data_IF_510131510268
#
_entry.id   IF_510131510268
#
_cell.length_a   1.000
_cell.length_b   1.000
_cell.length_c   1.000
_cell.angle_alpha   90.00
_cell.angle_beta   90.00
_cell.angle_gamma   90.00
#
_symmetry.space_group_name_H-M   'P 1'
#
loop_
_entity.id
_entity.type
_entity.pdbx_description
1 polymer ?
#
# COMPACT_ATOMS: atom_id res chain seq x y z
N UNK A 1 -10.85 -16.83 8.57
CA UNK A 1 -11.13 -17.57 7.38
C UNK A 1 -10.57 -18.12 6.48
N UNK A 2 -9.59 -17.19 5.85
CA UNK A 2 -9.06 -18.15 4.78
C UNK A 2 -7.92 -19.07 5.16
N UNK A 3 -7.89 -19.37 6.10
CA UNK A 3 -6.99 -20.48 6.79
C UNK A 3 -7.57 -21.70 6.60
N UNK A 4 -8.97 -21.86 6.41
CA UNK A 4 -9.79 -23.07 6.17
C UNK A 4 -10.00 -23.85 5.33
N UNK A 5 -9.41 -22.83 3.96
CA UNK A 5 -9.36 -23.18 2.83
C UNK A 5 -8.94 -24.40 2.35
N UNK A 6 -8.64 -25.83 1.54
CA UNK A 6 -7.54 -26.46 1.16
C UNK A 6 -6.86 -26.12 0.54
N UNK A 7 -5.66 -25.99 0.73
CA UNK A 7 -4.18 -25.95 -0.38
C UNK A 7 -3.70 -27.04 -0.92
N UNK A 8 -3.74 -27.02 -1.89
CA UNK A 8 -3.04 -28.22 -2.72
C UNK A 8 -1.61 -28.20 -2.50
N UNK A 9 -0.65 -29.49 -2.25
CA UNK A 9 0.65 -29.08 -2.14
C UNK A 9 1.21 -28.78 -3.95
N UNK A 10 1.54 -28.06 -3.52
CA UNK A 10 2.16 -27.29 -5.09
C UNK A 10 3.35 -26.85 -5.12
N UNK A 11 4.32 -27.71 -5.17
CA UNK A 11 5.57 -27.08 -5.54
C UNK A 11 6.51 -26.28 -6.26
N UNK A 12 5.42 -25.72 -6.97
CA UNK A 12 6.11 -24.36 -7.73
C UNK A 12 5.22 -23.41 -7.07
N UNK A 13 4.50 -23.63 -6.27
CA UNK A 13 3.88 -22.11 -5.50
C UNK A 13 4.75 -21.57 -4.34
N UNK A 14 5.37 -20.52 -4.57
CA UNK A 14 5.99 -19.92 -3.55
C UNK A 14 5.67 -18.99 -2.78
N UNK A 15 4.17 -17.94 -2.83
CA UNK A 15 3.58 -17.28 -2.11
C UNK A 15 2.26 -17.85 -2.14
N UNK A 16 1.52 -17.51 -1.74
CA UNK A 16 0.20 -17.47 -1.41
C UNK A 16 -0.67 -16.68 -0.40
N UNK A 17 -1.78 -17.33 0.78
CA UNK A 17 -2.63 -16.72 1.17
C UNK A 17 -1.84 -16.28 2.35
N UNK A 18 -2.12 -14.53 2.44
CA UNK A 18 -1.72 -13.75 3.60
C UNK A 18 -0.62 -12.80 2.74
N UNK A 19 0.18 -12.94 1.81
CA UNK A 19 1.17 -12.32 0.71
C UNK A 19 0.39 -11.22 -0.07
N UNK A 20 0.78 -10.17 -0.38
CA UNK A 20 -0.01 -9.65 -1.30
C UNK A 20 -0.17 -10.04 -2.22
N UNK A 21 0.53 -11.04 -3.28
CA UNK A 21 0.24 -11.85 -4.25
C UNK A 21 0.35 -13.18 -4.20
N UNK A 22 -0.29 -13.66 -5.15
CA UNK A 22 -0.14 -15.41 -5.33
C UNK A 22 1.31 -15.58 -6.21
N UNK A 23 2.21 -15.96 -6.04
CA UNK A 23 3.40 -16.45 -6.35
C UNK A 23 3.71 -17.90 -6.98
N UNK A 24 3.98 -18.12 -8.13
CA UNK A 24 4.59 -19.48 -8.31
C UNK A 24 5.71 -19.77 -9.48
N UNK A 25 6.45 -20.54 -9.43
CA UNK A 25 7.52 -20.75 -10.99
C UNK A 25 7.13 -21.38 -11.71
N UNK A 26 7.06 -21.07 -12.99
CA UNK A 26 6.38 -21.56 -14.45
C UNK A 26 7.61 -21.46 -14.94
N UNK A 27 8.07 -22.39 -15.89
CA UNK A 27 9.90 -22.89 -16.45
C UNK A 27 10.68 -22.00 -16.09
N UNK A 28 10.86 -21.21 -16.46
CA UNK A 28 12.44 -20.45 -15.88
C UNK A 28 12.03 -18.87 -15.52
N UNK A 29 10.95 -18.94 -15.03
CA UNK A 29 10.92 -17.40 -14.37
C UNK A 29 9.47 -17.56 -13.28
N UNK A 30 9.17 -16.50 -12.47
CA UNK A 30 8.39 -16.20 -11.10
C UNK A 30 7.12 -15.46 -12.00
N UNK A 31 6.03 -16.17 -12.02
CA UNK A 31 4.80 -15.52 -12.38
C UNK A 31 3.79 -14.64 -10.62
N UNK A 32 3.48 -13.51 -11.03
CA UNK A 32 2.80 -12.47 -9.84
C UNK A 32 1.26 -12.84 -10.51
N UNK A 33 0.54 -12.91 -9.58
CA UNK A 33 -1.05 -12.62 -9.61
C UNK A 33 -1.76 -11.92 -8.42
N UNK A 34 -2.41 -10.72 -8.73
CA UNK A 34 -3.11 -10.37 -7.88
C UNK A 34 -4.52 -9.96 -8.28
N UNK A 35 -5.48 -9.57 -7.29
CA UNK A 35 -6.96 -9.08 -7.39
C UNK A 35 -7.12 -8.19 -6.26
N UNK A 36 -7.21 -7.04 -7.23
CA UNK A 36 -7.77 -5.31 -5.73
C UNK A 36 -9.08 -5.04 -6.88
N UNK A 37 -9.56 -4.40 -5.98
CA UNK A 37 -11.15 -3.81 -6.16
C UNK A 37 -11.08 -2.48 -5.26
N UNK A 38 -11.75 -1.38 -5.84
CA UNK A 38 -12.03 0.05 -4.60
C UNK A 38 -13.34 0.21 -5.30
N UNK A 39 -13.49 0.87 -3.97
CA UNK A 39 -15.15 1.39 -4.12
C UNK A 39 -14.90 3.13 -4.53
N UNK A 40 -15.59 3.78 -4.97
CA UNK A 40 -15.51 5.26 -5.62
C UNK A 40 -14.94 5.75 -4.17
N UNK A 41 -14.13 6.71 -4.15
CA UNK A 41 -13.38 7.92 -3.14
C UNK A 41 -12.99 8.92 -3.95
N UNK A 42 -13.55 9.53 -4.81
CA UNK A 42 -13.23 10.78 -5.52
C UNK A 42 -14.48 10.66 -6.53
N UNK A 43 -14.47 12.17 -6.64
CA UNK A 43 -15.82 12.78 -7.55
C UNK A 43 -15.75 12.46 -9.31
N UNK A 44 -14.61 12.80 -9.39
CA UNK A 44 -14.36 12.41 -10.89
C UNK A 44 -13.94 10.98 -11.24
N UNK A 45 -14.55 10.42 -12.09
CA UNK A 45 -14.74 9.15 -12.69
C UNK A 45 -13.53 8.71 -13.81
N UNK A 46 -12.82 9.34 -14.14
CA UNK A 46 -11.49 9.64 -14.46
C UNK A 46 -10.05 9.35 -13.79
N UNK A 47 -10.58 10.00 -12.62
CA UNK A 47 -9.66 9.96 -11.46
C UNK A 47 -9.20 8.64 -10.96
N UNK A 48 -10.81 8.57 -10.58
CA UNK A 48 -10.95 6.79 -9.91
C UNK A 48 -10.36 5.89 -10.71
N UNK A 49 -10.69 5.72 -12.40
CA UNK A 49 -10.36 4.88 -13.14
C UNK A 49 -8.60 4.74 -12.92
N UNK A 50 -8.03 5.73 -13.10
CA UNK A 50 -6.66 5.84 -13.05
C UNK A 50 -5.64 5.46 -11.71
N UNK A 51 -6.72 5.72 -10.28
CA UNK A 51 -6.66 5.36 -8.86
C UNK A 51 -6.58 3.77 -8.46
N UNK A 52 -7.73 3.32 -9.25
CA UNK A 52 -7.90 1.69 -9.37
C UNK A 52 -6.62 0.71 -9.96
N UNK A 53 -6.40 1.42 -11.43
CA UNK A 53 -4.98 0.53 -11.47
C UNK A 53 -3.85 0.55 -10.86
N UNK A 54 -3.51 2.26 -10.32
CA UNK A 54 -2.43 2.82 -9.35
C UNK A 54 -2.23 1.41 -8.16
N UNK A 55 -3.91 1.31 -7.87
CA UNK A 55 -3.72 0.47 -6.19
C UNK A 55 -3.42 -1.01 -6.70
N UNK A 56 -3.75 -1.29 -7.53
CA UNK A 56 -3.83 -2.84 -8.06
C UNK A 56 -2.60 -3.28 -8.90
N UNK A 57 -1.98 -2.42 -9.20
CA UNK A 57 -0.59 -2.48 -9.69
C UNK A 57 0.31 -2.59 -8.62
N UNK A 58 0.06 -2.08 -7.39
CA UNK A 58 0.74 -1.96 -5.97
C UNK A 58 1.71 -3.29 -5.69
N UNK A 59 0.39 -4.02 -5.48
CA UNK A 59 1.06 -5.88 -4.80
C UNK A 59 2.06 -6.45 -6.04
N UNK A 60 1.98 -5.60 -7.23
CA UNK A 60 3.14 -6.25 -8.19
C UNK A 60 4.87 -5.70 -7.90
N UNK A 61 4.11 -4.30 -7.39
CA UNK A 61 5.97 -3.85 -7.13
C UNK A 61 6.52 -3.80 -6.04
N UNK A 62 5.49 -3.86 -4.93
CA UNK A 62 6.10 -4.38 -3.69
C UNK A 62 6.64 -5.81 -3.54
N UNK A 63 6.59 -6.49 -4.87
CA UNK A 63 7.09 -7.99 -4.35
C UNK A 63 8.31 -7.93 -5.54
N UNK A 64 8.71 -6.67 -6.27
CA UNK A 64 9.66 -6.11 -7.29
C UNK A 64 9.31 -7.21 -8.19
N UNK A 65 8.30 -7.47 -8.49
CA UNK A 65 7.57 -7.73 -10.33
C UNK A 65 7.15 -6.63 -10.99
N UNK A 66 7.55 -7.06 -12.09
CA UNK A 66 6.63 -5.73 -13.29
C UNK A 66 5.35 -6.39 -13.92
N UNK A 67 3.91 -5.65 -13.69
CA UNK A 67 3.24 -5.78 -13.90
C UNK A 67 3.27 -5.82 -15.68
N UNK A 68 2.29 -6.76 -16.34
CA UNK A 68 2.34 -7.20 -18.03
C UNK A 68 0.74 -6.96 -18.41
N UNK A 69 0.01 -8.19 -17.60
CA UNK A 69 -1.58 -7.69 -18.37
C UNK A 69 -2.62 -7.43 -17.28
N UNK A 70 -4.03 -6.83 -17.21
CA UNK A 70 -4.67 -6.80 -16.28
C UNK A 70 -6.43 -7.46 -17.01
N UNK A 71 -6.67 -8.00 -16.24
CA UNK A 71 -8.06 -7.73 -16.43
C UNK A 71 -8.98 -6.69 -15.51
N UNK A 72 -9.91 -6.23 -15.99
CA UNK A 72 -10.88 -5.20 -15.75
C UNK A 72 -11.83 -6.22 -14.94
N UNK A 73 -12.58 -5.77 -13.99
CA UNK A 73 -13.37 -5.63 -12.85
C UNK A 73 -14.51 -4.48 -12.74
N UNK A 74 -15.34 -4.99 -13.14
CA UNK A 74 -16.44 -3.57 -13.10
C UNK A 74 -17.44 -3.77 -12.58
N UNK A 75 -17.90 -3.19 -11.42
CA UNK A 75 -19.24 -2.87 -10.86
C UNK A 75 -19.69 -2.06 -11.34
N UNK A 76 -21.03 -1.95 -12.03
CA UNK A 76 -21.45 0.05 -12.15
C UNK A 76 -23.11 -0.34 -12.68
N UNK A 77 -23.59 0.43 -12.05
CA UNK A 77 -25.25 0.70 -11.92
C UNK A 77 -25.75 1.46 -13.22
N UNK A 78 -26.01 0.59 -14.52
CA UNK A 78 -26.28 1.00 -15.56
C UNK A 78 -27.94 2.02 -16.09
N UNK A 79 -28.90 1.33 -14.66
CA UNK A 79 -29.78 1.93 -14.76
C UNK A 79 -29.88 3.67 -14.24
N UNK A 80 -29.01 3.45 -13.18
CA UNK A 80 -28.80 4.81 -12.48
C UNK A 80 -27.71 6.03 -12.39
N UNK A 81 -26.45 5.78 -13.32
CA UNK A 81 -25.63 6.29 -13.40
C UNK A 81 -25.29 6.18 -15.24
N UNK A 82 -24.85 7.44 -15.44
CA UNK A 82 -24.60 7.87 -17.15
C UNK A 82 -23.76 6.89 -17.42
N UNK A 83 -23.64 6.21 -18.64
CA UNK A 83 -22.25 5.55 -19.40
C UNK A 83 -21.55 6.40 -19.38
N UNK A 84 -21.32 7.80 -19.66
CA UNK A 84 -20.49 8.46 -19.75
C UNK A 84 -19.03 8.45 -18.72
N UNK A 85 -19.95 8.00 -17.62
CA UNK A 85 -19.13 7.75 -16.46
C UNK A 85 -18.21 6.59 -16.58
N UNK A 86 -19.14 5.84 -16.87
CA UNK A 86 -18.32 4.37 -17.21
C UNK A 86 -16.76 4.58 -18.25
N UNK A 87 -17.23 5.62 -19.40
CA UNK A 87 -16.56 6.03 -20.43
C UNK A 87 -15.37 6.19 -19.66
N UNK A 88 -15.53 7.45 -19.30
CA UNK A 88 -14.35 8.59 -18.37
C UNK A 88 -13.83 7.55 -17.14
N UNK A 89 -14.42 6.20 -16.65
CA UNK A 89 -13.61 5.74 -15.52
C UNK A 89 -12.38 4.76 -16.28
N UNK A 90 -13.31 3.72 -17.50
CA UNK A 90 -12.48 2.87 -17.67
C UNK A 90 -11.02 3.68 -18.81
N UNK A 91 -11.32 4.98 -19.43
CA UNK A 91 -10.51 5.97 -20.04
C UNK A 91 -9.03 5.85 -18.98
N UNK A 92 -9.89 6.81 -17.73
CA UNK A 92 -8.56 6.90 -16.66
C UNK A 92 -8.09 5.52 -16.45
N UNK A 93 -8.65 4.76 -16.48
CA UNK A 93 -7.65 3.38 -15.99
C UNK A 93 -7.05 2.86 -17.08
N UNK A 94 -7.14 2.84 -18.49
CA UNK A 94 -6.54 2.47 -19.42
C UNK A 94 -5.15 3.42 -19.56
N UNK A 95 -5.56 4.51 -19.57
CA UNK A 95 -4.34 5.54 -19.72
C UNK A 95 -3.34 5.68 -18.71
N UNK A 96 -3.68 5.19 -17.54
CA UNK A 96 -2.85 4.71 -15.92
C UNK A 96 -2.26 3.66 -16.38
N UNK A 97 -2.78 2.62 -17.14
CA UNK A 97 -2.37 1.19 -17.61
C UNK A 97 -1.23 1.37 -18.72
N UNK A 98 -1.38 2.04 -19.33
CA UNK A 98 -0.69 2.27 -20.26
C UNK A 98 0.47 3.33 -19.64
N UNK A 99 0.48 3.97 -19.11
CA UNK A 99 1.53 4.54 -18.14
C UNK A 99 2.82 3.89 -17.42
N UNK A 100 2.02 2.71 -16.96
CA UNK A 100 2.59 1.39 -16.59
C UNK A 100 3.33 0.67 -17.19
N UNK A 101 3.39 0.99 -18.94
CA UNK A 101 3.09 -0.42 -19.53
C UNK A 101 2.12 -1.58 -19.43
N UNK A 102 1.21 -1.69 -19.25
CA UNK A 102 0.19 -2.74 -19.02
C UNK A 102 -0.87 -2.87 -19.73
N UNK A 103 -0.98 -4.09 -20.41
CA UNK A 103 -2.00 -4.10 -21.15
C UNK A 103 -3.28 -4.74 -20.66
N UNK A 104 -4.66 -3.66 -20.29
CA UNK A 104 -5.63 -4.46 -20.76
C UNK A 104 -6.26 -5.34 -21.38
N UNK A 105 -6.51 -6.56 -21.27
CA UNK A 105 -6.44 -7.59 -22.33
C UNK A 105 -8.09 -8.45 -22.49
N UNK A 106 -9.16 -8.07 -21.32
CA UNK A 106 -10.23 -8.13 -21.26
C UNK A 106 -11.03 -8.17 -19.39
N UNK A 107 -11.97 -8.62 -19.70
CA UNK A 107 -12.26 -8.46 -17.63
C UNK A 107 -13.95 -8.66 -17.95
N UNK A 108 -14.35 -8.86 -16.84
CA UNK A 108 -15.82 -8.87 -16.67
C UNK A 108 -16.89 -7.41 -15.80
N UNK A 109 -18.08 -7.16 -16.34
CA UNK A 109 -18.40 -5.70 -16.24
C UNK A 109 -19.83 -6.38 -15.38
N UNK A 110 -20.44 -6.50 -14.30
CA UNK A 110 -21.76 -6.70 -13.96
C UNK A 110 -22.05 -5.12 -13.25
N UNK A 111 -24.12 -5.42 -13.31
CA UNK A 111 -24.84 -4.29 -12.68
C UNK A 111 -25.00 -4.06 -11.92
N UNK A 112 -23.96 -3.42 -10.88
CA UNK A 112 -23.88 -3.41 -9.19
C UNK A 112 -23.38 -2.10 -9.05
N UNK A 113 -23.57 -1.86 -7.28
CA UNK A 113 -22.72 -0.14 -6.80
C UNK A 113 -21.70 -0.43 -7.27
N UNK A 114 -21.21 1.27 -7.78
CA UNK A 114 -20.19 1.77 -8.51
C UNK A 114 -18.76 0.64 -7.74
N UNK A 115 -17.92 0.10 -8.45
CA UNK A 115 -16.68 -0.75 -8.34
C UNK A 115 -15.79 -1.06 -9.11
N UNK A 116 -14.56 -0.38 -9.23
CA UNK A 116 -13.33 -0.05 -9.93
C UNK A 116 -12.00 -1.56 -9.79
N UNK A 117 -11.92 -2.05 -9.98
CA UNK A 117 -10.75 -3.23 -9.99
C UNK A 117 -10.32 -3.94 -10.88
N UNK A 118 -8.77 -4.58 -10.75
CA UNK A 118 -8.40 -5.56 -11.53
C UNK A 118 -7.63 -7.11 -11.08
N UNK A 119 -7.68 -8.02 -11.90
CA UNK A 119 -7.17 -9.30 -11.56
C UNK A 119 -5.70 -8.45 -12.38
N UNK A 120 -4.32 -8.66 -11.61
CA UNK A 120 -2.97 -7.95 -12.31
C UNK A 120 -1.91 -9.34 -12.86
N UNK A 121 -1.95 -9.86 -13.74
CA UNK A 121 -0.59 -10.71 -13.92
C UNK A 121 0.65 -10.05 -13.87
N UNK A 122 2.09 -10.25 -13.06
CA UNK A 122 2.97 -9.71 -13.65
C UNK A 122 4.30 -10.88 -13.68
N UNK A 123 5.52 -10.43 -13.66
CA UNK A 123 7.00 -11.66 -13.34
C UNK A 123 7.96 -10.84 -12.58
N UNK A 124 8.70 -11.86 -11.94
CA UNK A 124 9.87 -11.55 -11.56
C UNK A 124 10.94 -11.12 -12.45
N UNK A 125 11.78 -9.90 -13.08
CA UNK A 125 12.34 -9.24 -14.25
C UNK A 125 13.71 -10.26 -14.12
N UNK A 126 14.32 -10.68 -15.17
CA UNK A 126 15.88 -11.35 -15.34
C UNK A 126 16.69 -10.30 -14.15
N UNK A 127 17.46 -11.51 -13.22
CA UNK A 127 18.41 -10.70 -12.16
C UNK A 127 17.90 -10.40 -10.68
N UNK A 128 16.10 -10.02 -11.32
CA UNK A 128 15.29 -10.06 -9.25
C UNK A 128 15.16 -10.93 -8.97
N UNK A 129 14.49 -10.53 -7.66
CA UNK A 129 13.93 -11.53 -6.75
C UNK A 129 12.63 -11.59 -5.87
N UNK A 130 11.61 -12.55 -5.95
CA UNK A 130 11.00 -12.10 -5.46
C UNK A 130 10.79 -11.77 -4.02
N UNK A 131 10.07 -10.78 -3.11
CA UNK A 131 10.11 -10.06 -2.15
C UNK A 131 9.26 -10.27 -1.38
N UNK A 132 9.09 -11.03 -0.47
CA UNK A 132 8.47 -11.47 0.62
C UNK A 132 7.67 -10.19 1.98
N UNK A 133 6.78 -10.69 2.72
CA UNK A 133 6.36 -9.34 3.62
C UNK A 133 6.99 -10.08 5.09
N UNK A 134 7.63 -11.83 4.61
CA UNK A 134 8.74 -12.40 5.56
C UNK A 134 10.23 -11.90 4.85
N UNK A 135 10.98 -11.55 6.32
CA UNK A 135 12.25 -11.93 5.86
C UNK A 135 12.98 -10.39 6.72
N UNK A 136 12.44 -9.75 6.88
CA UNK A 136 12.78 -8.55 8.05
C UNK A 136 13.52 -9.02 9.26
N UNK A 137 14.65 -8.63 9.40
CA UNK A 137 15.59 -9.16 10.71
C UNK A 137 15.64 -8.07 11.89
N UNK A 138 16.12 -8.90 13.23
CA UNK A 138 16.95 -7.64 13.33
C UNK A 138 17.49 -6.81 13.43
N UNK A 139 17.58 -5.73 13.47
CA UNK A 139 18.52 -4.12 12.42
C UNK A 139 18.28 -3.97 11.85
N UNK A 140 17.30 -4.78 10.52
CA UNK A 140 17.09 -3.87 9.43
C UNK A 140 15.94 -2.25 9.81
N UNK A 141 16.66 -1.45 8.97
CA UNK A 141 16.35 -0.27 8.85
C UNK A 141 14.40 -0.04 7.94
N UNK A 142 13.63 0.52 8.72
CA UNK A 142 12.49 0.29 8.12
C UNK A 142 11.69 1.83 7.33
N UNK A 143 11.48 1.81 5.83
CA UNK A 143 11.11 3.18 5.24
C UNK A 143 9.81 3.20 4.85
N UNK A 144 9.40 4.34 4.32
CA UNK A 144 7.54 4.45 3.57
C UNK A 144 8.17 5.08 2.51
N UNK A 145 7.64 5.48 1.52
CA UNK A 145 7.84 6.09 0.42
C UNK A 145 6.84 6.43 0.34
N UNK A 146 5.42 7.10 0.51
CA UNK A 146 4.42 8.01 0.63
C UNK A 146 4.04 8.20 1.87
N UNK A 147 3.17 9.91 2.19
CA UNK A 147 3.02 10.27 3.52
C UNK A 147 1.63 9.14 3.45
N UNK A 148 0.96 8.87 4.87
CA UNK A 148 -0.14 9.04 5.30
C UNK A 148 -0.97 9.70 5.34
N UNK A 149 -2.45 9.15 5.41
CA UNK A 149 -3.75 10.05 5.73
C UNK A 149 -4.60 10.71 4.40
N UNK A 150 -4.93 9.28 3.17
CA UNK A 150 -4.94 9.58 1.95
C UNK A 150 -6.55 8.93 2.91
N UNK A 151 -6.98 7.90 3.55
CA UNK A 151 -8.42 7.66 3.90
C UNK A 151 -9.19 9.03 4.72
N UNK A 152 -8.35 9.93 5.24
CA UNK A 152 -9.12 11.13 5.92
C UNK A 152 -9.26 11.94 5.06
N UNK A 153 -8.41 12.07 3.66
CA UNK A 153 -8.55 13.00 2.99
C UNK A 153 -10.10 12.50 1.81
N UNK A 154 -9.80 11.46 1.72
CA UNK A 154 -10.82 10.96 0.88
C UNK A 154 -12.29 10.98 1.65
N UNK A 155 -12.35 10.58 2.89
CA UNK A 155 -13.43 11.01 3.73
C UNK A 155 -13.90 12.50 3.83
N UNK A 156 -12.80 13.39 3.86
CA UNK A 156 -12.68 14.64 4.00
C UNK A 156 -13.69 15.31 2.51
N UNK A 157 -13.33 14.89 0.94
CA UNK A 157 -13.60 14.85 0.12
C UNK A 157 -15.03 14.89 -0.13
N UNK A 158 -15.51 13.20 0.58
CA UNK A 158 -16.92 12.80 0.45
C UNK A 158 -17.83 14.41 1.43
N UNK A 159 -17.52 14.19 2.87
CA UNK A 159 -18.28 15.65 3.37
C UNK A 159 -17.75 16.93 2.70
N UNK A 160 -17.06 17.02 1.69
CA UNK A 160 -16.87 18.51 0.57
C UNK A 160 -16.41 19.13 1.87
N UNK A 161 -15.40 18.84 2.37
CA UNK A 161 -14.49 19.68 3.66
C UNK A 161 -13.27 20.25 2.89
N UNK A 162 -12.72 19.49 1.81
CA UNK A 162 -11.24 19.44 1.38
C UNK A 162 -11.61 20.45 0.12
N UNK A 163 -10.65 21.60 -0.02
CA UNK A 163 -10.90 22.69 -1.04
C UNK A 163 -10.19 21.67 -2.00
N UNK A 164 -10.15 22.74 -3.33
CA UNK A 164 -9.91 21.74 -4.97
C UNK A 164 -7.90 21.62 -4.93
N UNK A 165 -7.45 22.21 -4.16
CA UNK A 165 -6.01 21.89 -3.75
C UNK A 165 -6.11 21.18 -3.37
N UNK A 166 -6.35 20.92 -2.02
CA UNK A 166 -6.02 19.38 -1.11
C UNK A 166 -6.61 17.97 -2.31
N UNK A 167 -7.99 18.16 -2.65
CA UNK A 167 -8.26 17.15 -3.45
C UNK A 167 -7.19 16.60 -4.42
N UNK A 168 -6.45 18.20 -5.31
CA UNK A 168 -5.59 17.23 -6.48
C UNK A 168 -4.23 16.70 -5.92
N UNK A 169 -3.87 17.47 -4.61
CA UNK A 169 -2.78 16.51 -3.90
C UNK A 169 -2.98 15.28 -3.67
N UNK A 170 -4.16 14.57 -2.68
CA UNK A 170 -4.47 13.53 -2.74
C UNK A 170 -4.23 12.44 -3.65
N UNK A 171 -5.05 13.44 -4.79
CA UNK A 171 -5.50 12.61 -6.07
C UNK A 171 -4.39 12.14 -7.11
N UNK A 172 -3.64 12.99 -6.90
CA UNK A 172 -2.08 12.96 -7.52
C UNK A 172 -1.45 11.60 -7.25
N UNK A 173 -1.43 11.67 -5.08
CA UNK A 173 -0.83 10.76 -4.32
C UNK A 173 -1.25 9.37 -4.78
N UNK A 174 -2.43 8.93 -5.07
CA UNK A 174 -3.27 8.19 -5.12
C UNK A 174 -3.20 7.20 -7.08
N UNK A 175 -2.39 8.41 -7.83
CA UNK A 175 -2.50 7.91 -9.42
C UNK A 175 -1.05 8.05 -9.34
N UNK A 176 -0.14 8.35 -8.26
CA UNK A 176 1.43 7.88 -8.58
C UNK A 176 1.83 6.66 -8.03
N UNK A 177 2.02 5.68 -9.20
CA UNK A 177 2.76 4.69 -9.12
C UNK A 177 4.12 4.53 -8.66
N UNK A 178 3.47 2.81 -7.42
CA UNK A 178 4.77 2.73 -6.93
C UNK A 178 5.97 2.06 -7.54
N UNK A 179 5.91 2.51 -9.24
CA UNK A 179 6.84 1.65 -10.26
C UNK A 179 8.39 2.14 -9.97
N UNK A 180 8.55 2.99 -9.86
CA UNK A 180 9.95 4.44 -9.51
C UNK A 180 10.44 3.52 -8.48
N UNK A 181 10.09 3.62 -7.41
CA UNK A 181 10.27 3.51 -5.79
C UNK A 181 10.75 1.74 -6.21
N UNK A 182 9.85 0.60 -7.05
CA UNK A 182 10.44 -0.73 -6.54
C UNK A 182 11.68 -0.75 -7.89
N UNK A 183 12.14 -0.38 -8.14
CA UNK A 183 12.80 -0.39 -9.20
C UNK A 183 14.23 0.10 -8.79
N UNK A 184 13.91 0.13 -7.44
CA UNK A 184 15.56 -0.04 -6.29
C UNK A 184 16.09 -1.38 -6.23
N UNK A 185 14.66 -2.12 -6.50
CA UNK A 185 15.16 -3.81 -5.72
C UNK A 185 15.98 -4.83 -6.58
N UNK A 186 16.34 -3.86 -7.84
CA UNK A 186 17.28 -4.40 -8.85
C UNK A 186 18.90 -3.99 -8.40
N UNK A 187 19.39 -2.90 -7.60
CA UNK A 187 20.23 -2.54 -7.47
C UNK A 187 20.54 -2.48 -5.95
N UNK A 188 19.23 -2.19 -5.02
CA UNK A 188 19.80 -2.72 -3.35
C UNK A 188 18.89 -4.18 -3.05
N UNK A 189 19.30 -4.93 -1.89
CA UNK A 189 18.88 -5.93 -1.32
C UNK A 189 18.18 -5.79 -0.30
N UNK A 190 16.79 -5.65 -0.66
CA UNK A 190 15.74 -5.54 0.23
C UNK A 190 15.12 -6.93 0.75
N UNK A 191 15.30 -6.62 2.13
CA UNK A 191 14.81 -7.96 2.74
C UNK A 191 13.35 -8.56 2.65
N UNK A 192 12.84 -7.27 3.03
CA UNK A 192 11.45 -7.51 3.42
C UNK A 192 10.21 -6.43 2.58
N UNK A 193 9.01 -6.40 1.80
CA UNK A 193 8.78 -5.42 1.56
C UNK A 193 7.15 -5.52 1.22
N UNK A 194 6.20 -4.33 1.78
CA UNK A 194 4.69 -4.86 1.38
C UNK A 194 4.46 -3.11 1.04
N UNK A 195 3.25 -3.52 0.44
CA UNK A 195 2.49 -1.95 0.17
C UNK A 195 1.75 -1.53 1.15
N UNK A 196 1.18 -0.06 1.67
CA UNK A 196 0.68 0.32 2.52
C UNK A 196 -0.87 0.87 2.07
N UNK A 197 -2.15 0.03 2.57
CA UNK A 197 -3.20 0.28 2.19
C UNK A 197 -4.63 -0.06 3.19
N UNK A 198 -5.55 -0.86 2.79
CA UNK A 198 -6.80 -0.97 3.82
C UNK A 198 -6.42 -1.19 4.94
N UNK A 199 -5.28 -1.62 5.63
CA UNK A 199 -5.08 -1.77 6.96
C UNK A 199 -4.61 -0.36 7.59
N UNK A 200 -4.03 0.33 7.05
CA UNK A 200 -3.41 1.57 7.50
C UNK A 200 -1.50 0.83 8.15
N UNK A 201 -1.20 2.06 8.13
CA UNK A 201 0.38 1.62 8.55
C UNK A 201 0.95 0.49 9.83
N UNK A 202 -0.25 0.72 10.47
CA UNK A 202 -0.10 -0.39 11.90
C UNK A 202 -0.64 -1.81 11.15
N UNK A 203 -1.67 -2.07 10.57
CA UNK A 203 -2.28 -3.29 10.04
C UNK A 203 -1.16 -3.84 9.56
N UNK A 204 -0.18 -3.01 8.55
CA UNK A 204 0.51 -3.65 7.54
C UNK A 204 2.15 -4.03 8.04
N UNK A 205 2.74 -3.55 9.10
CA UNK A 205 3.51 -3.61 10.16
C UNK A 205 3.43 -4.67 11.12
N UNK A 206 2.44 -5.11 11.50
CA UNK A 206 1.62 -5.88 12.65
C UNK A 206 1.73 -7.40 11.99
N UNK A 207 1.25 -7.16 10.15
CA UNK A 207 1.60 -8.75 9.29
C UNK A 207 3.28 -8.86 8.88
N UNK A 208 3.77 -8.11 9.10
CA UNK A 208 5.44 -8.26 8.44
C UNK A 208 6.08 -8.43 9.73
N UNK A 209 5.70 -7.71 11.12
CA UNK A 209 6.53 -8.24 12.34
C UNK A 209 6.13 -9.93 12.88
N UNK A 210 4.54 -10.06 12.37
CA UNK A 210 4.10 -11.56 12.91
C UNK A 210 4.72 -12.50 12.06
N UNK A 211 4.79 -12.19 10.39
CA UNK A 211 5.86 -13.26 9.63
C UNK A 211 7.27 -13.40 9.78
N UNK A 212 7.42 -12.07 10.04
CA UNK A 212 9.31 -12.06 10.28
C UNK A 212 9.75 -12.79 11.34
N UNK A 213 8.79 -12.58 12.72
CA UNK A 213 8.72 -13.00 14.18
C UNK A 213 10.16 -12.08 14.47
N UNK A 214 9.54 -10.58 14.22
CA UNK A 214 10.08 -9.52 15.02
C UNK A 214 9.67 -8.78 15.77
N UNK A 215 9.82 -7.99 16.50
CA UNK A 215 9.03 -6.32 16.79
C UNK A 215 9.86 -5.10 16.03
N UNK A 216 8.86 -4.22 15.47
CA UNK A 216 8.79 -3.34 14.63
C UNK A 216 8.71 -2.13 15.89
N UNK A 217 9.89 -0.95 15.41
CA UNK A 217 9.83 0.27 16.54
C UNK A 217 9.73 1.03 15.72
N UNK A 218 8.77 2.17 16.10
CA UNK A 218 8.21 3.00 15.17
C UNK A 218 8.36 4.25 15.73
N UNK A 219 9.14 5.39 15.17
CA UNK A 219 9.38 6.60 15.59
C UNK A 219 8.24 7.40 14.83
N UNK A 220 7.12 7.93 15.77
CA UNK A 220 5.92 8.58 15.72
C UNK A 220 6.40 9.99 14.69
N UNK A 221 7.20 10.92 15.34
CA UNK A 221 7.93 11.86 15.30
C UNK A 221 9.19 11.97 13.71
N UNK A 222 8.78 10.59 12.74
CA UNK A 222 9.74 10.58 11.54
C UNK A 222 8.26 10.14 10.72
N UNK A 223 7.47 9.95 10.84
CA UNK A 223 6.29 9.38 9.95
C UNK A 223 5.78 10.79 8.61
N UNK A 224 5.58 10.35 7.52
CA UNK A 224 4.99 12.00 7.13
C UNK A 224 3.65 11.96 6.66
N UNK A 225 3.20 12.74 6.80
CA UNK A 225 1.63 12.80 6.70
C UNK A 225 1.32 14.06 5.94
N UNK A 226 0.13 13.63 5.24
CA UNK A 226 0.36 15.20 4.22
C UNK A 226 -0.82 16.24 4.92
N UNK A 227 -0.11 17.62 4.14
CA UNK A 227 -0.33 18.70 4.64
C UNK A 227 -1.78 19.06 5.17
N UNK A 228 -1.76 19.62 6.78
CA UNK A 228 -3.39 19.61 6.99
C UNK A 228 -4.17 18.21 7.80
N UNK A 229 -3.78 16.90 7.32
CA UNK A 229 -4.33 16.00 7.59
C UNK A 229 -4.95 16.19 9.22
N UNK A 230 -4.14 16.27 9.93
CA UNK A 230 -4.82 16.81 11.60
C UNK A 230 -5.93 17.50 11.82
N UNK A 231 -5.88 18.92 10.84
CA UNK A 231 -7.14 19.59 11.41
C UNK A 231 -8.42 19.27 10.76
N UNK A 232 -8.09 18.00 9.52
CA UNK A 232 -9.31 17.30 8.82
C UNK A 232 -9.93 16.66 9.46
N UNK A 233 -8.88 15.82 10.70
CA UNK A 233 -9.67 14.83 11.62
C UNK A 233 -10.36 15.77 12.70
N UNK A 234 -9.81 16.87 13.64
CA UNK A 234 -10.41 17.73 14.50
C UNK A 234 -11.68 18.13 13.76
N UNK A 235 -11.70 18.57 12.53
CA UNK A 235 -12.98 18.60 12.22
C UNK A 235 -13.95 17.51 11.85
N UNK A 236 -13.46 16.34 11.84
CA UNK A 236 -14.62 15.14 12.08
C UNK A 236 -14.44 14.33 10.64
N UNK A 237 -13.25 14.53 9.80
CA UNK A 237 -13.02 13.27 8.77
C UNK A 237 -12.33 12.21 9.22
N UNK A 238 -13.19 11.61 9.89
CA UNK A 238 -13.06 9.98 10.12
C UNK A 238 -13.18 9.01 9.53
N UNK A 239 -12.80 8.18 8.59
CA UNK A 239 -12.38 7.34 7.91
C UNK A 239 -13.41 5.86 8.91
N UNK A 240 -14.42 5.15 8.54
CA UNK A 240 -15.04 4.25 9.47
C UNK A 240 -13.51 2.93 9.39
N UNK A 241 -12.77 2.86 8.29
CA UNK A 241 -11.51 2.08 8.12
C UNK A 241 -10.71 2.05 9.34
N UNK A 242 -10.92 3.41 10.27
CA UNK A 242 -9.53 3.65 11.21
C UNK A 242 -10.17 3.07 12.35
N UNK A 243 -11.43 3.21 12.79
CA UNK A 243 -12.47 2.32 13.98
C UNK A 243 -11.82 0.76 13.60
N UNK A 244 -12.03 0.31 12.36
CA UNK A 244 -12.06 -1.02 12.08
C UNK A 244 -10.75 -1.92 12.39
N UNK A 245 -9.56 -0.92 11.85
CA UNK A 245 -7.84 -1.19 11.75
C UNK A 245 -7.34 -1.67 13.12
N UNK A 246 -7.85 -0.31 13.66
CA UNK A 246 -7.73 -0.16 15.44
C UNK A 246 -8.33 -1.66 15.90
N UNK A 247 -9.96 -1.93 16.26
CA UNK A 247 -10.15 -2.97 16.20
C UNK A 247 -9.54 -4.18 16.08
N UNK A 248 -8.94 -4.49 14.93
CA UNK A 248 -8.22 -5.55 14.46
C UNK A 248 -6.66 -5.67 14.85
N UNK A 249 -5.98 -4.70 14.74
CA UNK A 249 -5.38 -4.78 14.97
C UNK A 249 -3.97 -4.10 16.55
N UNK A 250 -5.21 -3.58 17.44
CA UNK A 250 -4.36 -2.58 18.54
C UNK A 250 -3.94 -3.55 19.59
N UNK A 251 -4.30 -5.24 19.61
CA UNK A 251 -3.63 -6.02 20.20
C UNK A 251 -2.07 -6.51 19.81
N UNK A 252 -1.52 -6.09 19.12
CA UNK A 252 -0.48 -6.31 17.90
C UNK A 252 0.78 -5.28 18.55
N UNK A 253 -0.06 -4.10 19.17
CA UNK A 253 0.76 -1.98 19.01
C UNK A 253 0.51 -1.94 20.65
N UNK A 254 2.03 -1.87 20.95
CA UNK A 254 2.06 -0.66 22.26
C UNK A 254 2.75 0.30 21.85
N UNK A 255 1.45 1.41 22.13
CA UNK A 255 2.68 2.77 22.55
C UNK A 255 2.76 3.27 23.17
N UNK A 256 4.87 3.47 23.13
CA UNK A 256 5.30 3.78 24.53
C UNK A 256 5.17 4.89 25.07
N UNK A 257 4.53 6.15 24.25
CA UNK A 257 4.57 7.25 24.53
C UNK A 257 2.94 7.88 24.23
N UNK A 258 2.82 8.73 25.23
CA UNK A 258 1.31 9.23 25.09
C UNK A 258 1.13 9.53 24.04
N UNK A 259 0.51 9.02 22.89
CA UNK A 259 -0.35 9.54 21.58
C UNK A 259 -1.84 10.43 21.83
N UNK A 260 -1.88 11.60 20.99
CA UNK A 260 -3.35 11.63 20.92
C UNK A 260 -3.95 11.51 20.30
N UNK A 261 -5.28 11.37 20.33
CA UNK A 261 -6.47 10.87 19.47
C UNK A 261 -6.17 10.76 17.87
N UNK A 262 -5.95 11.47 17.55
CA UNK A 262 -5.50 12.16 16.19
C UNK A 262 -4.22 11.76 15.27
N UNK A 263 -3.28 11.15 16.35
CA UNK A 263 -1.76 10.65 16.04
C UNK A 263 -2.15 9.48 16.19
N UNK A 264 -2.96 8.48 17.16
CA UNK A 264 -3.53 7.31 16.76
C UNK A 264 -4.26 6.85 15.78
N UNK A 265 -5.72 7.64 15.37
CA UNK A 265 -6.31 7.33 14.73
C UNK A 265 -5.21 7.12 12.78
N UNK A 266 -4.57 8.05 12.77
CA UNK A 266 -3.08 8.34 11.68
C UNK A 266 -2.46 7.09 11.44
N UNK A 267 -2.39 6.53 12.19
CA UNK A 267 -1.42 5.18 11.85
C UNK A 267 -2.31 4.29 11.89
N UNK A 268 -4.02 4.04 11.84
CA UNK A 268 -4.70 2.94 11.39
C UNK A 268 -5.64 3.59 10.71
N UNK A 269 -4.77 4.81 9.58
CA UNK A 269 -5.98 5.55 8.63
C UNK A 269 -5.60 4.38 7.12
N UNK A 270 -7.14 3.96 6.87
CA UNK A 270 -6.31 3.04 5.67
C UNK A 270 -6.33 4.20 4.44
N UNK A 271 -4.89 3.53 3.74
CA UNK A 271 -4.73 4.07 2.35
C UNK A 271 -5.48 3.20 0.94
N UNK A 272 -5.42 4.38 0.26
CA UNK A 272 -5.14 3.83 -1.33
C UNK A 272 -4.62 4.32 -2.14
N UNK A 273 -3.71 3.07 -2.81
CA UNK A 273 -2.74 3.50 -3.55
C UNK A 273 -1.31 3.87 -2.32
N UNK A 274 -1.48 3.71 -1.46
CA UNK A 274 -0.10 4.34 -0.30
C UNK A 274 1.13 3.93 -0.77
N UNK A 275 2.39 4.02 0.14
CA UNK A 275 3.28 3.91 -0.73
C UNK A 275 4.18 2.22 -0.16
N UNK A 276 5.42 2.11 -0.48
CA UNK A 276 5.82 0.86 -0.05
C UNK A 276 6.38 1.06 1.43
N UNK A 277 6.20 -0.13 1.97
CA UNK A 277 7.79 -0.23 3.48
C UNK A 277 8.16 -1.25 3.03
N UNK A 278 9.63 -0.47 3.35
CA UNK A 278 10.37 -1.48 3.19
C UNK A 278 11.77 -1.44 4.22
N UNK A 279 11.89 -2.95 4.28
CA UNK A 279 12.46 -3.12 4.89
C UNK A 279 14.21 -3.50 4.90
N UNK A 280 15.06 -3.07 5.09
CA UNK A 280 16.69 -2.87 4.37
C UNK A 280 17.60 -2.96 5.77
N UNK A 281 18.66 -4.11 5.39
CA UNK A 281 19.51 -4.09 7.04
C UNK A 281 20.90 -2.65 6.08
N UNK A 282 21.44 -1.92 7.72
CA UNK A 282 21.85 -0.76 7.40
C UNK A 282 23.29 -0.48 6.33
N UNK A 283 23.70 -2.61 6.09
CA UNK A 283 24.23 -2.00 5.20
C UNK A 283 24.04 -1.33 3.62
N UNK A 284 22.99 -2.31 3.36
CA UNK A 284 22.59 -1.35 2.07
C UNK A 284 21.24 -0.32 2.33
N UNK A 285 21.50 0.78 3.15
CA UNK A 285 20.29 1.62 3.78
C UNK A 285 21.36 2.72 2.80
N UNK A 286 21.75 3.10 2.79
CA UNK A 286 22.86 4.21 2.25
C UNK A 286 22.60 4.35 0.71
N UNK A 287 22.95 3.17 0.23
CA UNK A 287 22.55 2.62 -1.36
C UNK A 287 21.23 3.07 -1.46
N UNK A 288 20.10 2.71 -1.16
CA UNK A 288 19.06 2.84 -0.64
C UNK A 288 18.68 4.14 -1.11
N UNK A 289 18.89 5.10 0.06
CA UNK A 289 18.48 6.62 0.12
C UNK A 289 19.43 6.94 -0.81
N UNK A 290 20.89 7.06 -1.18
CA UNK A 290 21.59 7.07 -2.68
C UNK A 290 20.22 7.12 -3.79
N UNK A 291 19.71 6.26 -3.77
CA UNK A 291 18.71 5.65 -5.03
C UNK A 291 17.83 6.56 -5.10
N UNK A 292 17.26 6.86 -4.02
CA UNK A 292 16.03 7.81 -4.11
C UNK A 292 16.42 9.26 -3.70
N UNK A 293 17.40 9.61 -3.60
CA UNK A 293 18.01 11.14 -4.14
C UNK A 293 18.42 11.50 -5.01
N UNK A 294 19.10 10.78 -5.60
CA UNK A 294 19.29 10.35 -7.31
C UNK A 294 17.71 10.79 -8.26
N UNK A 295 16.98 10.09 -7.76
CA UNK A 295 15.75 10.04 -8.78
C UNK A 295 14.61 11.20 -8.28
N UNK A 296 15.08 12.04 -7.00
CA UNK A 296 13.88 12.81 -6.51
C UNK A 296 12.77 12.13 -5.56
N UNK A 297 12.74 10.97 -5.56
CA UNK A 297 11.73 10.18 -4.81
C UNK A 297 12.10 10.24 -3.03
N UNK A 298 10.59 10.23 -2.56
CA UNK A 298 10.42 10.42 -1.34
C UNK A 298 10.92 9.10 -0.61
N UNK A 299 11.61 9.54 0.17
CA UNK A 299 12.04 8.06 1.44
C UNK A 299 12.04 8.62 3.12
N UNK A 300 11.23 8.21 3.20
CA UNK A 300 11.44 8.28 5.08
C UNK A 300 11.51 7.02 6.08
N UNK A 301 12.65 7.50 6.68
CA UNK A 301 13.16 6.45 7.55
C UNK A 301 11.96 6.51 9.05
N UNK A 302 11.47 5.73 9.35
CA UNK A 302 10.21 5.42 10.33
C UNK A 302 10.51 4.59 11.07
N UNK A 303 11.41 3.76 11.01
CA UNK A 303 11.72 2.72 12.61
C UNK A 303 12.89 1.59 11.85
N UNK A 304 12.67 0.65 12.87
CA UNK A 304 13.70 -0.17 12.87
C UNK A 304 13.00 -1.75 13.23
N UNK A 305 13.83 -2.61 12.58
CA UNK A 305 13.35 -3.96 13.41
C UNK A 305 13.99 -4.16 14.44
N UNK A 306 13.72 -5.01 15.58
CA UNK A 306 14.61 -5.17 16.75
C UNK A 306 13.68 -6.98 16.79
N UNK A 307 14.51 -7.62 18.28
CA UNK A 307 14.30 -8.96 18.31
C UNK A 307 13.31 -9.18 18.75
N UNK A 308 12.57 -10.01 18.48
CA UNK A 308 10.99 -10.10 19.19
C UNK A 308 10.72 -9.69 20.76
N UNK A 309 9.77 -9.31 21.34
CA UNK A 309 9.79 -8.70 22.33
C UNK A 309 8.30 -9.18 23.01
N UNK A 310 7.65 -10.17 22.14
CA UNK A 310 6.37 -10.65 22.28
C UNK A 310 5.45 -9.52 22.06
N UNK A 311 5.26 -8.65 21.33
CA UNK A 311 4.08 -7.89 20.64
C UNK A 311 4.70 -7.49 19.72
N UNK A 312 3.94 -7.04 18.64
CA UNK A 312 4.46 -7.09 16.96
C UNK A 312 5.26 -5.48 16.52
N UNK A 313 4.28 -4.95 16.84
CA UNK A 313 4.90 -3.67 16.63
C UNK A 313 4.95 -2.26 18.20
N UNK A 314 5.78 -1.59 18.25
CA UNK A 314 6.32 0.03 19.49
C UNK A 314 6.24 0.71 18.88
N UNK A 315 5.73 1.76 19.09
CA UNK A 315 5.25 3.06 18.39
C UNK A 315 6.02 3.67 19.60
N UNK A 316 6.98 4.71 19.34
CA UNK A 316 7.96 5.83 20.40
C UNK A 316 8.50 6.79 19.64
N UNK A 317 8.13 8.02 20.54
CA UNK A 317 8.78 9.35 20.29
C UNK A 317 10.34 9.12 20.48
N UNK A 318 10.99 10.11 19.74
CA UNK A 318 12.17 9.87 19.35
C UNK A 318 12.74 11.47 20.38
N UNK A 319 12.27 11.61 20.74
CA UNK A 319 12.64 12.70 22.12
C UNK A 319 12.77 12.07 23.44
N UNK A 320 13.58 11.85 23.65
CA UNK A 320 14.49 11.84 24.61
C UNK A 320 15.80 11.96 24.83
N UNK A 321 16.30 13.47 24.39
CA UNK A 321 17.31 13.62 24.88
C UNK A 321 17.90 13.59 26.49
N UNK A 322 18.23 12.27 26.78
CA UNK A 322 18.41 12.65 28.75
C UNK A 322 19.35 13.56 28.45
N UNK A 323 19.05 14.95 29.60
CA UNK A 323 19.72 16.08 30.08
C UNK A 323 20.85 15.27 31.44
#
# INVERSE_FOLDING_TARGET
MLRNIPQTDNKNVIAGIGEDVFAFNHNNGTILQTVDIITPIVDDPYQFGAIAVANALSDIYAKGGIPKYALNIIEFPISSLPLSYLESMIKGGADKALEAGVSIVGGHTIDASPKYGFSVTGFIPEGGKFISKSGAKPGDLIFLTKPLGIGIYTTAIDQKMANEQQVNEVVNLMMTLNRDASEAFLEVDIAACTDVTGFGLLGHLSEVAEKSQVTLEILNDKIPYLEKVFRLLEQGAVPEGIIKNHYSFHKNVIHRDTLTREEEYLLYDPQTSGGLLLFVSPDHADNLKTYFFERSLPLYEIGKAVEQKGTAVETINNIRMES
#
